data_IF_001898663559
#
_entry.id   IF_001898663559
#
_cell.length_a   1.000
_cell.length_b   1.000
_cell.length_c   1.000
_cell.angle_alpha   90.00
_cell.angle_beta   90.00
_cell.angle_gamma   90.00
#
_symmetry.space_group_name_H-M   'P 1'
#
loop_
_entity.id
_entity.type
_entity.pdbx_description
1 polymer ?
#
# COMPACT_ATOMS: atom_id res chain seq x y z
N UNK A 1 -5.90 -10.00 69.86
CA UNK A 1 -6.12 -10.13 68.61
C UNK A 1 -5.93 -9.45 67.13
N UNK A 2 -4.43 -9.47 66.79
CA UNK A 2 -4.20 -8.45 65.87
C UNK A 2 -4.97 -8.44 65.18
N UNK A 3 -4.98 -6.98 64.52
CA UNK A 3 -5.75 -6.37 63.43
C UNK A 3 -6.26 -6.82 62.32
N UNK A 4 -7.12 -7.82 61.62
CA UNK A 4 -7.22 -8.30 60.50
C UNK A 4 -7.12 -6.77 58.94
N UNK A 5 -6.03 -7.47 58.11
CA UNK A 5 -5.82 -6.29 57.06
C UNK A 5 -7.07 -6.33 55.91
N UNK A 6 -7.35 -4.88 55.92
CA UNK A 6 -8.88 -4.21 55.20
C UNK A 6 -8.54 -4.26 53.47
N UNK A 7 -9.42 -5.26 53.07
CA UNK A 7 -9.50 -5.85 51.98
C UNK A 7 -9.69 -4.15 50.43
N UNK A 8 -9.76 -3.30 51.35
CA UNK A 8 -10.47 -2.16 50.42
C UNK A 8 -9.32 -1.78 49.40
N UNK A 9 -8.10 -1.92 49.88
CA UNK A 9 -6.56 -1.01 49.18
C UNK A 9 -6.48 -2.07 48.27
N UNK A 10 -6.73 -3.16 47.72
CA UNK A 10 -6.27 -3.81 46.82
C UNK A 10 -7.19 -3.60 45.81
N UNK A 11 -8.47 -3.56 46.01
CA UNK A 11 -9.37 -3.01 44.59
C UNK A 11 -9.07 -1.52 44.26
N UNK A 12 -8.86 -0.63 45.30
CA UNK A 12 -8.14 0.27 44.85
C UNK A 12 -6.96 0.35 43.56
N UNK A 13 -6.22 -0.50 44.36
CA UNK A 13 -4.55 -0.39 43.46
C UNK A 13 -4.98 -1.48 42.34
N UNK A 14 -5.81 -2.14 41.91
CA UNK A 14 -6.21 -2.50 40.83
C UNK A 14 -6.38 -1.86 39.71
N UNK A 15 -7.51 -1.04 40.20
CA UNK A 15 -8.51 0.29 39.81
C UNK A 15 -7.10 1.42 38.78
N UNK A 16 -6.49 1.51 39.83
CA UNK A 16 -5.36 2.57 39.46
C UNK A 16 -4.48 1.74 38.30
N UNK A 17 -4.16 0.36 38.62
CA UNK A 17 -3.19 0.10 37.19
C UNK A 17 -4.03 -0.02 36.08
N UNK A 18 -5.34 -0.31 36.21
CA UNK A 18 -6.07 -0.18 34.96
C UNK A 18 -6.90 0.70 34.60
N UNK A 19 -6.64 1.78 35.55
CA UNK A 19 -6.27 3.02 34.76
C UNK A 19 -5.00 3.57 33.90
N UNK A 20 -4.11 3.48 34.63
CA UNK A 20 -2.66 3.74 34.18
C UNK A 20 -2.58 2.90 33.05
N UNK A 21 -2.95 1.76 32.37
CA UNK A 21 -2.90 0.33 31.17
C UNK A 21 -3.55 1.21 30.19
N UNK A 22 -4.97 1.72 30.39
CA UNK A 22 -6.00 2.18 29.72
C UNK A 22 -5.23 3.53 28.90
N UNK A 23 -4.82 4.37 30.06
CA UNK A 23 -3.77 5.91 29.36
C UNK A 23 -2.30 5.57 28.98
N UNK A 24 -1.92 4.39 28.48
CA UNK A 24 -0.80 4.05 28.05
C UNK A 24 -1.25 3.10 26.76
N UNK A 25 -2.05 2.89 26.44
CA UNK A 25 -2.54 2.02 25.67
C UNK A 25 -3.23 3.28 24.59
N UNK A 26 -3.79 4.44 25.24
CA UNK A 26 -4.62 5.79 24.48
C UNK A 26 -3.24 6.12 23.99
N UNK A 27 -2.26 6.62 24.30
CA UNK A 27 -1.15 7.49 24.21
C UNK A 27 0.00 6.43 22.49
N UNK A 28 0.14 5.08 22.99
CA UNK A 28 0.12 4.20 22.24
C UNK A 28 -0.40 4.27 20.90
N UNK A 29 -1.98 4.12 21.33
CA UNK A 29 -2.95 4.14 20.19
C UNK A 29 -2.19 5.73 18.75
N UNK A 30 -2.71 6.67 19.53
CA UNK A 30 -2.32 8.07 19.54
C UNK A 30 -1.33 8.15 18.58
N UNK A 31 -0.18 7.60 19.46
CA UNK A 31 1.28 7.27 18.37
C UNK A 31 1.21 6.40 17.17
N UNK A 32 1.08 4.97 17.39
CA UNK A 32 0.54 3.85 15.77
C UNK A 32 -0.14 4.71 14.72
N UNK A 33 -1.29 5.58 14.94
CA UNK A 33 -2.12 6.05 14.28
C UNK A 33 -1.59 7.17 13.34
N UNK A 34 -0.58 8.03 14.12
CA UNK A 34 0.42 9.12 13.70
C UNK A 34 1.22 8.48 12.32
N UNK A 35 1.98 6.93 13.07
CA UNK A 35 3.19 6.31 12.50
C UNK A 35 2.71 6.20 11.58
N UNK A 36 0.85 5.31 10.88
CA UNK A 36 0.87 4.45 10.35
C UNK A 36 0.05 5.73 8.42
N UNK A 37 -0.17 7.22 9.70
CA UNK A 37 -0.84 7.90 8.46
C UNK A 37 0.28 8.56 8.03
N UNK A 38 1.53 8.77 8.38
CA UNK A 38 3.06 8.92 8.03
C UNK A 38 3.36 8.46 7.07
N UNK A 39 3.62 6.76 7.32
CA UNK A 39 3.65 5.90 6.71
C UNK A 39 2.96 5.96 5.18
N UNK A 40 1.72 5.78 5.44
CA UNK A 40 1.34 5.67 4.05
C UNK A 40 1.02 6.78 3.53
N UNK A 41 1.41 8.08 3.58
CA UNK A 41 2.08 9.08 2.56
C UNK A 41 2.66 9.01 2.18
N UNK A 42 4.05 8.41 2.79
CA UNK A 42 5.47 7.91 2.29
C UNK A 42 4.83 7.02 0.94
N UNK A 43 4.71 5.60 1.40
CA UNK A 43 3.98 4.47 0.36
C UNK A 43 2.94 5.07 -0.58
N UNK A 44 1.70 6.41 -0.88
CA UNK A 44 1.25 6.81 -1.59
C UNK A 44 2.19 7.95 -2.23
N UNK A 45 3.38 8.28 -1.78
CA UNK A 45 4.19 9.11 -2.38
C UNK A 45 5.05 8.42 -3.23
N UNK A 46 5.73 7.18 -3.02
CA UNK A 46 6.60 6.20 -3.34
C UNK A 46 5.58 6.09 -5.09
N UNK A 47 4.34 5.42 -4.52
CA UNK A 47 3.53 5.15 -5.87
C UNK A 47 3.51 5.75 -6.74
N UNK A 48 3.28 7.48 -6.23
CA UNK A 48 2.89 8.45 -7.44
C UNK A 48 4.08 8.69 -8.13
N UNK A 49 5.31 9.00 -7.40
CA UNK A 49 6.62 8.88 -8.10
C UNK A 49 6.95 7.78 -8.99
N UNK A 50 7.17 6.21 -8.44
CA UNK A 50 6.99 5.54 -8.80
C UNK A 50 6.08 4.94 -10.15
N UNK A 51 4.76 5.32 -10.01
CA UNK A 51 4.06 5.68 -11.24
C UNK A 51 4.81 6.31 -12.42
N UNK A 52 4.94 7.60 -12.01
CA UNK A 52 4.84 8.66 -12.91
C UNK A 52 6.73 8.19 -13.41
N UNK A 53 7.32 7.51 -13.42
CA UNK A 53 8.79 6.92 -13.24
C UNK A 53 8.63 6.31 -14.53
N UNK A 54 7.26 5.10 -14.40
CA UNK A 54 7.23 3.95 -15.20
C UNK A 54 6.59 5.07 -16.83
N UNK A 55 5.44 5.61 -16.53
CA UNK A 55 5.15 6.40 -17.35
C UNK A 55 5.86 7.16 -18.65
N UNK A 56 7.22 7.93 -17.85
CA UNK A 56 8.58 8.55 -18.43
C UNK A 56 8.99 7.78 -18.95
N UNK A 57 9.22 6.34 -18.44
CA UNK A 57 10.03 5.84 -19.46
C UNK A 57 9.39 4.80 -19.93
N UNK A 58 7.82 4.40 -20.33
CA UNK A 58 7.04 4.26 -21.26
C UNK A 58 7.46 5.25 -22.59
N UNK A 59 7.21 6.10 -22.17
CA UNK A 59 6.91 7.21 -23.57
C UNK A 59 8.64 7.58 -24.12
N UNK A 60 9.57 7.58 -23.27
CA UNK A 60 10.91 7.87 -23.46
C UNK A 60 11.13 6.20 -24.94
N UNK A 61 10.78 5.25 -24.22
CA UNK A 61 11.14 4.14 -25.22
C UNK A 61 10.24 4.43 -26.30
N UNK A 62 8.93 4.42 -26.12
CA UNK A 62 8.09 5.27 -27.90
C UNK A 62 8.77 6.22 -28.35
N UNK A 63 9.43 7.33 -27.83
CA UNK A 63 10.09 8.23 -29.00
C UNK A 63 11.19 7.57 -29.18
N UNK A 64 12.03 6.84 -28.25
CA UNK A 64 13.60 6.37 -29.09
C UNK A 64 12.93 5.31 -29.95
N UNK A 65 11.98 4.13 -29.69
CA UNK A 65 11.54 3.44 -30.88
C UNK A 65 10.91 4.47 -32.52
N UNK A 66 10.07 5.66 -32.41
CA UNK A 66 10.25 6.45 -33.42
C UNK A 66 11.34 6.84 -33.89
N UNK A 67 12.49 7.55 -33.06
CA UNK A 67 13.40 7.62 -33.68
C UNK A 67 14.66 6.91 -34.57
N UNK A 68 14.40 5.87 -34.07
CA UNK A 68 15.29 4.36 -34.04
C UNK A 68 14.36 3.82 -36.15
N UNK A 69 13.61 4.54 -36.15
CA UNK A 69 12.30 4.05 -36.85
C UNK A 69 12.69 4.83 -37.98
N UNK A 70 12.74 6.63 -37.85
CA UNK A 70 13.29 7.21 -38.73
C UNK A 70 14.66 7.19 -39.21
N UNK A 71 15.67 7.04 -38.02
CA UNK A 71 16.97 7.19 -38.77
C UNK A 71 17.27 6.19 -39.61
N UNK A 72 16.91 4.83 -39.29
CA UNK A 72 16.77 3.47 -40.37
C UNK A 72 15.64 3.56 -41.59
N UNK A 73 15.02 4.61 -41.83
CA UNK A 73 14.00 4.38 -42.75
C UNK A 73 14.42 4.21 -43.65
N UNK A 74 15.73 4.71 -44.54
CA UNK A 74 16.34 4.32 -46.24
C UNK A 74 16.32 2.70 -46.69
N UNK A 75 16.75 2.31 -45.57
CA UNK A 75 17.48 0.91 -46.10
C UNK A 75 16.27 -0.48 -45.64
N UNK A 76 15.85 -0.26 -44.26
CA UNK A 76 15.20 -1.07 -44.01
C UNK A 76 14.09 -1.10 -43.35
N UNK A 77 12.96 -0.18 -43.96
CA UNK A 77 11.40 0.46 -43.85
C UNK A 77 10.98 -0.53 -42.35
N UNK A 78 10.46 -1.69 -43.41
CA UNK A 78 9.34 -2.92 -42.77
C UNK A 78 10.03 -3.88 -41.88
N UNK A 79 11.28 -3.98 -41.66
CA UNK A 79 11.74 -4.87 -40.62
C UNK A 79 12.14 -3.68 -39.16
N UNK A 80 12.02 -2.63 -39.46
CA UNK A 80 12.08 -1.92 -38.51
C UNK A 80 10.99 -1.73 -37.77
N UNK A 81 9.80 -1.04 -38.38
CA UNK A 81 8.56 -1.29 -37.73
C UNK A 81 8.08 -2.05 -37.41
N UNK A 82 8.21 -3.53 -38.37
CA UNK A 82 7.65 -4.64 -37.99
C UNK A 82 8.50 -5.26 -36.30
N UNK A 83 10.03 -5.28 -35.93
CA UNK A 83 10.62 -5.28 -35.08
C UNK A 83 9.97 -4.21 -34.18
N UNK A 84 9.91 -2.81 -33.99
CA UNK A 84 9.18 -2.11 -32.95
C UNK A 84 7.91 -2.20 -32.50
N UNK A 85 6.85 -2.13 -33.53
CA UNK A 85 5.64 -2.72 -33.35
C UNK A 85 5.40 -3.52 -32.59
N UNK A 86 6.56 -4.95 -32.79
CA UNK A 86 5.64 -6.34 -32.25
C UNK A 86 6.52 -6.22 -30.95
N UNK A 87 7.73 -5.73 -30.81
CA UNK A 87 8.34 -5.19 -29.15
C UNK A 87 7.28 -4.30 -28.54
N UNK A 88 6.36 -3.25 -28.82
CA UNK A 88 6.20 -2.52 -28.33
C UNK A 88 4.56 -3.10 -27.94
N UNK A 89 3.95 -4.11 -29.05
CA UNK A 89 2.82 -5.01 -28.30
C UNK A 89 2.85 -6.05 -27.12
N UNK A 90 4.38 -6.48 -27.75
CA UNK A 90 4.57 -7.72 -26.58
C UNK A 90 5.12 -7.12 -25.33
N UNK A 91 5.53 -5.71 -24.94
CA UNK A 91 6.00 -5.06 -23.77
C UNK A 91 4.74 -4.67 -23.21
N UNK A 92 3.47 -3.81 -23.69
CA UNK A 92 2.29 -3.70 -23.85
C UNK A 92 1.36 -4.89 -22.99
N UNK A 93 1.38 -5.80 -23.69
CA UNK A 93 0.60 -6.98 -23.13
C UNK A 93 1.01 -7.76 -22.09
N UNK A 94 2.91 -7.94 -21.73
CA UNK A 94 3.25 -7.97 -20.60
C UNK A 94 2.54 -7.20 -19.62
N UNK A 95 2.83 -5.75 -19.38
CA UNK A 95 1.80 -4.45 -18.96
C UNK A 95 0.59 -4.73 -18.34
N UNK A 96 0.03 -5.19 -19.35
CA UNK A 96 -1.48 -5.36 -19.18
C UNK A 96 -1.73 -6.65 -18.50
N UNK A 97 -1.26 -8.07 -18.12
CA UNK A 97 -1.29 -9.17 -17.24
C UNK A 97 -0.92 -8.65 -16.12
N UNK A 98 0.48 -8.31 -15.92
CA UNK A 98 0.69 -7.21 -14.50
C UNK A 98 0.01 -6.63 -14.03
N UNK A 99 -0.43 -5.82 -14.85
CA UNK A 99 -1.44 -4.75 -14.34
C UNK A 99 -2.82 -5.36 -13.80
N UNK A 100 -3.21 -6.20 -14.43
CA UNK A 100 -4.75 -7.21 -14.13
C UNK A 100 -4.30 -8.00 -13.22
N UNK A 101 -2.71 -8.86 -12.81
CA UNK A 101 -2.94 -9.38 -12.02
C UNK A 101 -2.54 -8.43 -10.72
N UNK A 102 -1.85 -6.99 -10.65
CA UNK A 102 -2.02 -6.62 -9.06
C UNK A 102 -3.46 -5.64 -8.86
N UNK A 103 -4.11 -5.77 -9.76
CA UNK A 103 -5.05 -5.20 -9.89
C UNK A 103 -6.25 -6.15 -9.20
N UNK A 104 -6.12 -7.25 -9.74
CA UNK A 104 -7.26 -8.46 -8.86
C UNK A 104 -6.41 -8.90 -7.27
N UNK A 105 -4.98 -8.69 -7.02
CA UNK A 105 -4.42 -8.63 -5.63
C UNK A 105 -5.18 -6.92 -4.58
N UNK A 106 -4.72 -6.12 -5.56
CA UNK A 106 -5.14 -4.80 -4.79
C UNK A 106 -6.82 -4.95 -3.96
N UNK A 107 -7.49 -5.41 -4.56
CA UNK A 107 -9.13 -5.39 -4.39
C UNK A 107 -9.50 -6.33 -3.60
N UNK A 108 -8.77 -7.58 -3.04
CA UNK A 108 -9.04 -8.89 -2.22
C UNK A 108 -8.11 -8.05 -1.18
N UNK A 109 -7.03 -7.44 -1.16
CA UNK A 109 -6.37 -6.76 0.27
C UNK A 109 -6.96 -6.10 0.72
N UNK A 110 -7.63 -4.87 0.36
CA UNK A 110 -8.37 -3.78 1.15
C UNK A 110 -10.30 -4.45 1.22
N UNK A 111 -10.56 -5.24 0.47
CA UNK A 111 -11.75 -5.83 0.74
C UNK A 111 -11.56 -6.56 2.34
N UNK A 112 -10.32 -7.54 2.20
CA UNK A 112 -10.12 -8.57 3.80
C UNK A 112 -10.22 -7.33 4.72
N UNK A 113 -9.26 -6.54 4.91
CA UNK A 113 -9.18 -5.12 5.73
C UNK A 113 -10.58 -4.76 6.05
N UNK A 114 -11.21 -4.67 5.00
CA UNK A 114 -13.05 -3.92 5.12
C UNK A 114 -13.80 -4.97 6.14
N UNK A 115 -13.78 -6.02 5.86
CA UNK A 115 -14.36 -6.76 6.46
C UNK A 115 -13.74 -7.58 7.36
N UNK A 116 -12.43 -7.23 8.15
CA UNK A 116 -12.21 -7.60 9.41
C UNK A 116 -12.36 -6.13 10.22
N UNK A 117 -12.51 -5.10 9.81
CA UNK A 117 -12.86 -3.77 10.65
C UNK A 117 -14.16 -3.72 10.77
N UNK A 118 -15.29 -4.34 9.77
CA UNK A 118 -16.59 -4.63 10.42
C UNK A 118 -16.73 -5.62 11.36
N UNK A 119 -15.68 -6.64 11.58
CA UNK A 119 -16.19 -7.68 12.83
C UNK A 119 -15.36 -6.65 13.99
N UNK A 120 -14.66 -6.46 13.88
CA UNK A 120 -14.12 -5.02 14.89
C UNK A 120 -14.99 -4.33 15.12
N UNK A 121 -16.07 -3.91 14.58
CA UNK A 121 -16.69 -2.74 14.72
C UNK A 121 -18.25 -3.62 15.26
N UNK A 122 -18.75 -4.46 15.18
CA UNK A 122 -19.66 -5.86 15.70
C UNK A 122 -19.05 -6.04 17.07
N UNK A 123 -18.21 -6.01 17.08
CA UNK A 123 -17.33 -6.73 18.44
C UNK A 123 -17.52 -5.58 19.39
N UNK A 124 -16.68 -4.20 18.76
CA UNK A 124 -17.00 -3.27 19.77
C UNK A 124 -18.55 -2.47 20.14
N UNK A 125 -19.56 -3.23 19.39
CA UNK A 125 -21.28 -2.53 19.42
C UNK A 125 -22.04 -3.90 19.84
N UNK A 126 -21.03 -4.96 20.78
CA UNK A 126 -21.82 -6.13 21.60
C UNK A 126 -21.47 -5.81 22.98
#
# INVERSE_FOLDING_TARGET
MAATPRPERLGASLKGFVSSLIEIVHVRLELITVEARDEALRLTELLVYGALAIAFLTFGIAFLAVLLTVLLWDSHRLLVLTLFSTLFITLGAVAAVIARARMAEGTRLFASTLDELKRDQDALNR
#
